data_IF_097874710212
#
_entry.id   IF_097874710212
#
_cell.length_a   1.000
_cell.length_b   1.000
_cell.length_c   1.000
_cell.angle_alpha   90.00
_cell.angle_beta   90.00
_cell.angle_gamma   90.00
#
_symmetry.space_group_name_H-M   'P 1'
#
loop_
_entity.id
_entity.type
_entity.pdbx_description
1 polymer ?
#
# COMPACT_ATOMS: atom_id res chain seq x y z
N UNK A 1 31.37 -24.13 -75.56
CA UNK A 1 30.62 -23.66 -75.36
C UNK A 1 30.21 -22.95 -73.59
N UNK A 2 30.38 -21.83 -73.69
CA UNK A 2 29.83 -21.08 -72.63
C UNK A 2 29.05 -21.12 -71.46
N UNK A 3 29.02 -21.71 -70.24
CA UNK A 3 27.68 -21.40 -69.40
C UNK A 3 27.31 -20.10 -68.98
N UNK A 4 26.26 -19.72 -69.32
CA UNK A 4 26.16 -18.41 -68.86
C UNK A 4 25.94 -18.21 -67.47
N UNK A 5 26.60 -17.96 -66.08
CA UNK A 5 26.71 -17.70 -64.79
C UNK A 5 25.78 -16.53 -64.98
N UNK A 6 24.43 -16.68 -64.28
CA UNK A 6 23.36 -15.88 -63.80
C UNK A 6 23.29 -14.94 -63.04
N UNK A 7 23.87 -13.41 -62.59
CA UNK A 7 24.14 -13.34 -61.18
C UNK A 7 22.87 -13.62 -60.70
N UNK A 8 23.38 -13.44 -59.04
CA UNK A 8 22.24 -13.95 -57.97
C UNK A 8 21.67 -12.55 -57.73
N UNK A 9 21.38 -11.75 -57.91
CA UNK A 9 20.68 -10.52 -57.37
C UNK A 9 20.20 -10.61 -55.54
N UNK A 10 21.44 -10.22 -55.40
CA UNK A 10 21.78 -9.88 -53.83
C UNK A 10 20.50 -9.61 -52.80
N UNK A 11 19.93 -10.81 -52.38
CA UNK A 11 18.59 -10.39 -51.66
C UNK A 11 18.70 -9.41 -50.17
N UNK A 12 18.34 -8.19 -50.61
CA UNK A 12 18.26 -7.27 -50.05
C UNK A 12 17.34 -7.43 -48.38
N UNK A 13 17.63 -7.72 -47.23
CA UNK A 13 17.18 -7.57 -46.18
C UNK A 13 16.69 -6.48 -45.99
N UNK A 14 15.29 -7.11 -45.34
CA UNK A 14 13.94 -5.71 -45.37
C UNK A 14 14.15 -5.37 -44.29
N UNK A 15 14.49 -3.78 -44.39
CA UNK A 15 14.77 -3.48 -42.70
C UNK A 15 13.93 -3.12 -41.78
N UNK A 16 12.34 -3.28 -42.49
CA UNK A 16 11.12 -4.10 -41.57
C UNK A 16 11.70 -5.42 -40.52
N UNK A 17 12.65 -6.50 -41.03
CA UNK A 17 13.19 -7.28 -39.94
C UNK A 17 13.67 -6.83 -39.34
N UNK A 18 15.04 -5.70 -39.58
CA UNK A 18 16.28 -5.14 -38.79
C UNK A 18 15.24 -4.40 -37.19
N UNK A 19 14.21 -3.46 -38.17
CA UNK A 19 13.17 -2.62 -37.36
C UNK A 19 12.49 -3.63 -36.16
N UNK A 20 11.91 -4.74 -36.57
CA UNK A 20 11.51 -5.81 -35.89
C UNK A 20 12.09 -5.92 -34.31
N UNK A 21 13.16 -6.59 -35.14
CA UNK A 21 14.28 -7.16 -34.30
C UNK A 21 14.89 -5.78 -32.93
N UNK A 22 15.51 -4.41 -33.75
CA UNK A 22 15.31 -3.53 -32.66
C UNK A 22 14.27 -3.39 -31.54
N UNK A 23 13.17 -3.07 -32.24
CA UNK A 23 12.29 -2.88 -31.34
C UNK A 23 12.02 -4.25 -30.38
N UNK A 24 12.33 -5.20 -30.76
CA UNK A 24 12.26 -6.62 -29.64
C UNK A 24 13.22 -6.49 -28.47
N UNK A 25 14.39 -5.97 -29.06
CA UNK A 25 15.69 -5.88 -28.10
C UNK A 25 15.01 -4.75 -26.89
N UNK A 26 14.53 -3.74 -28.14
CA UNK A 26 14.34 -2.34 -27.18
C UNK A 26 13.38 -2.56 -26.03
N UNK A 27 12.21 -3.24 -26.73
CA UNK A 27 11.15 -3.76 -25.99
C UNK A 27 11.21 -4.58 -24.58
N UNK A 28 12.61 -5.37 -24.81
CA UNK A 28 12.53 -5.82 -23.35
C UNK A 28 13.62 -5.78 -22.79
N UNK A 29 14.03 -4.61 -22.76
CA UNK A 29 14.62 -3.70 -21.87
C UNK A 29 14.00 -2.55 -21.36
N UNK A 30 12.80 -1.64 -22.16
CA UNK A 30 12.42 -0.59 -21.22
C UNK A 30 10.69 -0.61 -20.84
N UNK A 31 10.43 -1.72 -21.06
CA UNK A 31 8.81 -1.48 -21.28
C UNK A 31 7.99 -2.82 -21.33
N UNK A 32 8.58 -3.45 -20.38
CA UNK A 32 7.95 -5.23 -20.01
C UNK A 32 6.20 -5.50 -20.83
N UNK A 33 5.67 -4.50 -20.27
CA UNK A 33 4.19 -4.56 -20.34
C UNK A 33 3.40 -4.47 -21.80
N UNK A 34 3.71 -2.99 -22.19
CA UNK A 34 3.38 -2.43 -23.18
C UNK A 34 4.16 -2.59 -24.65
N UNK A 35 5.26 -2.86 -24.41
CA UNK A 35 6.28 -2.89 -25.78
C UNK A 35 5.46 -4.50 -26.71
N UNK A 36 5.09 -5.42 -25.85
CA UNK A 36 4.88 -7.08 -26.16
C UNK A 36 3.87 -6.78 -26.86
N UNK A 37 2.61 -6.33 -26.68
CA UNK A 37 1.23 -6.33 -28.01
C UNK A 37 1.76 -5.53 -29.48
N UNK A 38 2.48 -4.74 -29.61
CA UNK A 38 2.69 -4.44 -30.80
C UNK A 38 3.92 -5.34 -31.18
N UNK A 39 4.85 -5.66 -30.66
CA UNK A 39 5.82 -6.62 -31.28
C UNK A 39 5.35 -7.65 -31.57
N UNK A 40 4.09 -8.37 -30.89
CA UNK A 40 3.43 -9.41 -31.28
C UNK A 40 3.03 -8.93 -32.62
N UNK A 41 2.07 -8.11 -33.15
CA UNK A 41 1.32 -7.78 -34.20
C UNK A 41 2.13 -7.49 -35.03
N UNK A 42 3.84 -6.71 -35.26
CA UNK A 42 4.55 -6.39 -35.87
C UNK A 42 5.48 -7.60 -36.52
N UNK A 43 5.34 -8.92 -35.83
CA UNK A 43 5.79 -9.85 -36.25
C UNK A 43 4.91 -10.85 -36.92
N UNK A 44 3.65 -10.81 -36.72
CA UNK A 44 2.77 -11.47 -37.48
C UNK A 44 2.80 -10.57 -39.05
N UNK A 45 2.55 -9.63 -39.14
CA UNK A 45 2.52 -8.78 -40.26
C UNK A 45 3.96 -9.05 -41.20
N UNK A 46 5.17 -8.90 -40.51
CA UNK A 46 6.30 -9.20 -41.03
C UNK A 46 6.32 -10.61 -41.91
N UNK A 47 5.64 -11.88 -41.37
CA UNK A 47 5.59 -12.93 -42.17
C UNK A 47 4.67 -12.81 -42.83
N UNK A 48 3.54 -12.05 -42.91
CA UNK A 48 2.63 -12.33 -43.79
C UNK A 48 3.33 -11.77 -45.19
N UNK A 49 4.00 -10.57 -44.55
CA UNK A 49 4.57 -9.49 -46.12
C UNK A 49 5.68 -10.53 -46.58
N UNK A 50 6.58 -11.45 -45.75
CA UNK A 50 7.31 -12.26 -46.53
C UNK A 50 6.92 -13.17 -47.02
N UNK A 51 5.90 -14.07 -47.02
CA UNK A 51 4.75 -15.09 -47.38
C UNK A 51 4.40 -14.25 -49.10
N UNK A 52 3.84 -13.00 -49.21
CA UNK A 52 3.14 -12.12 -49.87
C UNK A 52 4.47 -11.68 -51.50
N UNK A 53 5.93 -11.48 -50.58
CA UNK A 53 6.84 -11.23 -51.16
C UNK A 53 7.46 -12.13 -52.54
N UNK A 54 7.12 -13.59 -52.99
CA UNK A 54 7.11 -14.57 -53.43
C UNK A 54 8.92 -14.44 -54.25
N UNK A 55 9.80 -14.17 -52.64
CA UNK A 55 11.22 -14.48 -52.89
C UNK A 55 12.12 -13.06 -52.68
N UNK A 56 11.23 -11.98 -52.70
CA UNK A 56 11.99 -10.01 -52.93
C UNK A 56 11.98 -9.81 -51.42
N UNK A 57 11.62 -10.66 -50.22
CA UNK A 57 11.91 -10.44 -49.25
C UNK A 57 12.48 -11.76 -48.25
N UNK A 58 13.57 -11.48 -47.61
CA UNK A 58 13.56 -12.68 -46.55
C UNK A 58 14.01 -12.33 -45.09
N UNK A 59 13.85 -12.81 -44.15
CA UNK A 59 13.95 -12.79 -42.43
C UNK A 59 12.94 -13.58 -41.78
N UNK A 60 12.07 -14.52 -42.36
CA UNK A 60 11.39 -15.59 -41.43
C UNK A 60 12.12 -16.18 -39.87
N UNK A 61 13.09 -16.32 -40.29
CA UNK A 61 14.06 -16.82 -38.72
C UNK A 61 14.49 -15.86 -37.39
N UNK A 62 14.41 -14.92 -38.04
CA UNK A 62 14.58 -13.60 -37.13
C UNK A 62 12.95 -12.76 -36.57
N UNK A 63 12.02 -13.00 -37.45
CA UNK A 63 10.61 -12.20 -37.01
C UNK A 63 10.37 -13.70 -36.06
N UNK A 64 10.52 -15.01 -36.04
CA UNK A 64 9.96 -15.88 -35.01
C UNK A 64 10.92 -16.08 -34.35
N UNK A 65 12.82 -15.29 -34.13
CA UNK A 65 12.98 -15.31 -32.99
C UNK A 65 12.77 -14.31 -32.30
N UNK A 66 12.27 -13.35 -32.40
CA UNK A 66 11.65 -11.98 -31.78
C UNK A 66 10.70 -12.64 -31.62
N UNK A 67 9.75 -13.20 -32.13
CA UNK A 67 8.53 -13.63 -31.22
C UNK A 67 8.93 -14.54 -29.89
N UNK A 68 9.39 -15.76 -30.37
CA UNK A 68 9.90 -16.61 -29.35
C UNK A 68 10.63 -15.48 -27.94
N UNK A 69 11.64 -14.34 -28.57
CA UNK A 69 11.64 -13.46 -27.63
C UNK A 69 11.34 -13.06 -26.34
N UNK A 70 9.94 -12.20 -27.07
CA UNK A 70 8.87 -11.67 -26.66
C UNK A 70 8.23 -12.47 -25.85
N UNK A 71 7.78 -13.40 -26.05
CA UNK A 71 7.17 -14.45 -25.19
C UNK A 71 7.40 -14.56 -23.69
N UNK A 72 9.26 -15.33 -24.30
CA UNK A 72 10.11 -15.45 -22.89
C UNK A 72 10.25 -13.94 -21.94
N UNK A 73 10.12 -12.67 -22.65
CA UNK A 73 10.26 -11.48 -22.02
C UNK A 73 9.06 -11.47 -21.17
N UNK A 74 7.76 -11.76 -21.62
CA UNK A 74 6.79 -11.90 -20.61
C UNK A 74 6.49 -13.24 -19.51
N UNK A 75 6.85 -14.06 -19.86
CA UNK A 75 7.04 -15.15 -18.97
C UNK A 75 8.31 -14.87 -18.01
N UNK A 76 9.48 -14.05 -18.23
CA UNK A 76 10.33 -13.73 -17.17
C UNK A 76 9.53 -12.56 -16.06
N UNK A 77 8.83 -12.06 -17.05
CA UNK A 77 8.61 -10.87 -16.13
C UNK A 77 7.22 -10.91 -15.54
N UNK A 78 6.45 -11.62 -15.71
CA UNK A 78 5.10 -11.73 -14.67
C UNK A 78 5.84 -12.23 -13.52
N UNK A 79 6.91 -13.30 -13.20
CA UNK A 79 7.40 -14.08 -12.22
C UNK A 79 7.53 -13.20 -11.09
N UNK A 80 8.31 -11.87 -11.59
CA UNK A 80 8.76 -11.29 -10.10
C UNK A 80 7.87 -10.78 -9.53
N UNK A 81 6.97 -10.16 -10.76
CA UNK A 81 5.69 -9.17 -10.11
C UNK A 81 4.93 -10.38 -8.80
N UNK A 82 4.45 -11.69 -8.91
CA UNK A 82 3.83 -12.30 -8.45
C UNK A 82 4.78 -12.84 -7.02
N UNK A 83 5.88 -13.04 -7.29
CA UNK A 83 6.88 -12.93 -5.87
C UNK A 83 7.13 -11.81 -4.88
N UNK A 84 6.88 -10.85 -5.88
CA UNK A 84 7.15 -9.64 -4.79
C UNK A 84 5.65 -9.58 -3.99
N UNK A 85 4.43 -9.75 -4.77
CA UNK A 85 3.25 -9.84 -3.95
C UNK A 85 3.03 -10.51 -3.01
N UNK A 86 3.45 -11.45 -2.86
CA UNK A 86 3.70 -12.25 -1.85
C UNK A 86 4.27 -12.23 -1.09
N UNK A 87 5.47 -11.42 -0.96
CA UNK A 87 6.30 -11.43 0.30
C UNK A 87 5.18 -10.17 1.25
N UNK A 88 4.61 -9.31 0.37
CA UNK A 88 3.72 -8.39 1.03
C UNK A 88 3.11 -8.74 1.78
N UNK A 89 2.23 -9.89 2.05
CA UNK A 89 0.86 -10.02 2.81
C UNK A 89 2.06 -9.99 4.33
N UNK A 90 2.33 -11.06 4.46
CA UNK A 90 2.60 -11.34 5.96
C UNK A 90 3.49 -10.19 6.51
N UNK A 91 4.35 -8.95 5.60
CA UNK A 91 4.58 -7.89 6.36
C UNK A 91 3.36 -7.17 7.13
N UNK A 92 2.78 -6.78 5.90
CA UNK A 92 1.85 -6.12 6.23
C UNK A 92 0.83 -6.56 7.71
N UNK A 93 0.10 -7.74 8.04
CA UNK A 93 -0.59 -8.07 9.00
C UNK A 93 0.52 -7.71 10.04
N UNK A 94 1.55 -7.76 10.70
CA UNK A 94 2.89 -7.59 11.49
C UNK A 94 2.53 -5.84 12.02
N UNK A 95 2.51 -4.84 10.80
CA UNK A 95 2.46 -3.64 10.45
C UNK A 95 1.21 -3.04 11.34
N UNK A 96 -0.15 -3.82 10.47
CA UNK A 96 -1.15 -3.94 10.91
C UNK A 96 -1.24 -3.62 12.19
N UNK A 97 -0.84 -5.09 13.22
CA UNK A 97 -1.36 -5.08 14.63
C UNK A 97 -0.36 -3.78 15.63
N UNK A 98 0.70 -3.39 15.00
CA UNK A 98 1.25 -2.44 15.67
C UNK A 98 0.81 -1.13 15.22
N UNK A 99 0.02 -0.86 14.22
CA UNK A 99 -0.33 0.51 13.94
C UNK A 99 -1.87 0.56 14.58
N UNK A 100 -2.70 -0.90 14.72
CA UNK A 100 -3.98 -0.78 15.31
C UNK A 100 -3.69 -0.22 16.88
N UNK A 101 -2.68 -0.85 17.54
CA UNK A 101 -2.46 0.01 18.89
C UNK A 101 -2.16 0.89 18.89
N UNK A 102 -1.51 1.84 18.22
CA UNK A 102 -1.17 3.00 18.12
C UNK A 102 -2.15 3.99 17.29
N UNK A 103 -3.11 3.27 16.66
CA UNK A 103 -4.39 4.11 16.28
C UNK A 103 -5.31 4.33 17.45
N UNK A 104 -5.44 3.46 18.39
CA UNK A 104 -6.02 3.26 19.65
C UNK A 104 -5.34 4.34 20.55
N UNK A 105 -3.77 4.39 20.67
CA UNK A 105 -3.60 5.39 21.50
C UNK A 105 -3.91 6.70 21.11
N UNK A 106 -3.18 6.91 20.04
CA UNK A 106 -3.56 7.98 19.14
C UNK A 106 -5.31 8.65 19.07
N UNK A 107 -6.19 7.96 19.14
CA UNK A 107 -7.55 8.26 19.23
C UNK A 107 -7.74 9.01 20.78
N UNK A 108 -7.87 8.23 21.90
CA UNK A 108 -7.13 8.62 23.41
C UNK A 108 -6.46 9.87 23.47
N UNK A 109 -5.37 9.67 23.11
CA UNK A 109 -4.48 11.03 23.14
C UNK A 109 -4.93 12.24 22.52
N UNK A 110 -5.90 12.57 21.63
CA UNK A 110 -6.78 13.18 21.38
C UNK A 110 -7.97 14.02 22.08
N UNK A 111 -8.31 13.48 22.76
CA UNK A 111 -8.99 13.53 23.63
C UNK A 111 -8.52 13.93 25.00
N UNK A 112 -7.76 13.17 25.62
CA UNK A 112 -6.79 13.88 27.24
C UNK A 112 -6.06 15.20 26.46
N UNK A 113 -5.51 15.38 25.03
CA UNK A 113 -4.92 17.05 25.01
C UNK A 113 -6.35 18.20 24.95
N UNK A 114 -7.53 17.44 23.82
CA UNK A 114 -8.63 18.35 24.31
C UNK A 114 -8.97 18.82 25.55
N UNK A 115 -8.73 17.51 26.55
CA UNK A 115 -9.04 17.79 27.83
C UNK A 115 -7.99 19.34 28.70
N UNK A 116 -6.93 19.03 28.27
CA UNK A 116 -5.79 19.56 28.62
C UNK A 116 -5.77 21.05 27.79
N UNK A 117 -6.57 21.33 26.72
CA UNK A 117 -6.90 22.63 25.97
C UNK A 117 -7.95 23.43 26.54
N UNK A 118 -8.86 22.26 26.79
CA UNK A 118 -9.88 22.99 27.89
C UNK A 118 -9.09 23.58 29.14
N UNK A 119 -8.56 22.84 29.64
CA UNK A 119 -7.72 22.88 31.30
C UNK A 119 -6.97 24.66 30.79
N UNK A 120 -6.42 24.57 30.03
CA UNK A 120 -5.54 25.86 29.80
C UNK A 120 -6.17 27.14 29.36
N UNK A 121 -7.67 26.65 29.32
CA UNK A 121 -8.44 28.11 29.21
C UNK A 121 -9.61 28.05 29.94
N UNK A 122 -9.98 26.92 31.35
CA UNK A 122 -10.69 26.91 32.03
C UNK A 122 -9.93 26.95 33.60
N UNK A 123 -8.86 27.97 34.32
CA UNK A 123 -8.13 28.32 35.13
C UNK A 123 -7.27 26.86 36.11
N UNK A 124 -6.82 25.66 34.78
CA UNK A 124 -6.56 24.37 35.11
C UNK A 124 -7.21 23.41 35.19
N UNK A 125 -8.48 23.22 35.56
CA UNK A 125 -9.78 22.73 35.73
C UNK A 125 -10.21 22.14 34.13
N UNK A 126 -9.91 20.76 34.82
CA UNK A 126 -10.26 19.86 33.35
C UNK A 126 -12.21 19.44 33.50
N UNK A 127 -12.62 19.49 31.94
CA UNK A 127 -13.99 19.27 31.90
C UNK A 127 -15.04 18.96 32.47
N UNK A 128 -16.02 18.84 32.89
CA UNK A 128 -17.00 18.54 33.64
C UNK A 128 -17.13 17.08 33.31
N UNK A 129 -17.49 17.03 31.89
CA UNK A 129 -17.78 15.74 31.27
C UNK A 129 -16.84 15.73 29.84
N UNK A 130 -16.93 14.86 29.00
CA UNK A 130 -16.45 14.61 27.66
C UNK A 130 -17.36 15.48 26.82
N UNK A 131 -18.29 15.49 26.68
CA UNK A 131 -19.29 16.17 25.97
C UNK A 131 -19.52 17.39 25.63
N UNK A 132 -18.91 18.45 27.07
CA UNK A 132 -18.51 19.70 27.05
C UNK A 132 -17.39 20.23 26.32
N UNK A 133 -16.07 19.50 25.55
CA UNK A 133 -15.55 19.58 24.54
C UNK A 133 -16.31 19.51 23.00
N UNK A 134 -16.96 19.60 22.97
CA UNK A 134 -17.63 19.55 21.95
C UNK A 134 -18.82 21.18 21.90
N UNK A 135 -18.74 21.49 20.50
CA UNK A 135 -17.79 21.36 19.42
C UNK A 135 -16.30 22.28 19.38
N UNK A 136 -15.95 23.16 20.31
CA UNK A 136 -14.58 24.05 20.22
C UNK A 136 -13.48 23.08 20.38
N UNK A 137 -13.30 22.13 20.67
CA UNK A 137 -11.86 21.64 20.85
C UNK A 137 -12.47 19.94 20.37
N UNK A 138 -13.35 19.22 20.32
CA UNK A 138 -13.99 17.78 19.88
C UNK A 138 -14.71 18.27 18.84
N UNK A 139 -14.46 17.92 17.85
CA UNK A 139 -15.46 17.78 16.63
C UNK A 139 -16.33 16.52 15.71
N UNK A 140 -15.64 15.60 16.14
CA UNK A 140 -15.51 14.72 16.16
C UNK A 140 -16.20 13.51 17.20
N UNK A 141 -17.93 13.38 17.64
CA UNK A 141 -18.41 12.81 17.99
C UNK A 141 -17.43 11.19 18.49
N UNK A 142 -17.51 10.22 17.27
CA UNK A 142 -16.57 8.99 17.37
C UNK A 142 -15.30 9.76 18.42
N UNK A 143 -14.80 10.12 18.65
CA UNK A 143 -13.05 10.39 19.42
C UNK A 143 -13.91 9.96 20.35
N UNK A 144 -14.86 10.20 21.08
CA UNK A 144 -15.61 9.82 22.11
C UNK A 144 -16.07 8.74 23.02
N UNK A 145 -16.44 7.66 21.18
CA UNK A 145 -16.34 6.53 21.45
C UNK A 145 -15.22 5.82 21.30
N UNK A 146 -14.89 4.97 22.27
CA UNK A 146 -13.10 3.77 21.79
C UNK A 146 -14.09 2.74 20.94
N UNK A 147 -13.58 2.85 19.71
CA UNK A 147 -13.85 1.15 18.51
C UNK A 147 -12.72 0.48 18.68
N UNK A 148 -12.40 -0.56 19.21
CA UNK A 148 -11.42 -1.86 19.08
C UNK A 148 -11.71 -3.05 18.27
N UNK A 149 -10.69 -3.48 17.52
CA UNK A 149 -10.67 -4.99 17.21
C UNK A 149 -11.51 -6.04 17.93
N UNK A 150 -11.43 -5.81 19.37
CA UNK A 150 -12.02 -6.53 20.63
C UNK A 150 -13.60 -5.82 20.88
N UNK A 151 -14.03 -4.99 20.57
CA UNK A 151 -15.21 -4.13 20.53
C UNK A 151 -15.84 -3.34 19.32
N UNK A 152 -16.30 -3.65 18.25
CA UNK A 152 -16.77 -3.33 17.25
C UNK A 152 -17.90 -2.35 17.53
N UNK A 153 -18.70 -2.44 18.14
CA UNK A 153 -20.05 -2.30 18.67
C UNK A 153 -19.77 -0.35 18.91
N UNK A 154 -18.34 -0.01 19.31
CA UNK A 154 -17.84 1.19 20.15
C UNK A 154 -18.82 1.36 21.51
N UNK A 155 -17.77 2.00 22.47
CA UNK A 155 -18.38 1.77 23.62
C UNK A 155 -17.84 3.13 24.21
N UNK A 156 -18.87 4.15 24.55
CA UNK A 156 -18.26 5.39 25.55
C UNK A 156 -17.25 5.54 26.04
N UNK A 157 -16.13 6.02 26.27
CA UNK A 157 -15.31 6.19 26.89
C UNK A 157 -15.11 6.93 28.30
N UNK A 158 -14.97 6.37 29.68
CA UNK A 158 -15.37 6.46 31.17
C UNK A 158 -14.33 7.89 31.37
N UNK A 159 -15.02 8.92 32.07
CA UNK A 159 -14.34 9.85 32.39
C UNK A 159 -14.42 10.02 33.64
N UNK A 160 -13.63 10.60 34.47
CA UNK A 160 -13.41 10.92 36.00
C UNK A 160 -13.36 12.52 35.73
N UNK A 161 -14.14 13.18 36.46
CA UNK A 161 -14.00 14.69 36.58
C UNK A 161 -13.85 14.88 37.94
N UNK A 162 -13.34 16.28 37.90
CA UNK A 162 -13.22 16.70 39.38
C UNK A 162 -10.98 16.87 39.34
N UNK A 163 -10.25 16.60 37.96
CA UNK A 163 -9.28 17.15 38.41
C UNK A 163 -8.61 18.56 37.42
N UNK A 164 -7.71 18.62 37.82
CA UNK A 164 -7.14 20.16 37.43
C UNK A 164 -5.56 19.95 36.97
N UNK A 165 -4.62 20.84 36.49
CA UNK A 165 -3.52 20.43 36.32
C UNK A 165 -2.23 19.96 36.97
N UNK A 166 -2.54 20.32 38.45
CA UNK A 166 -1.81 20.45 39.41
C UNK A 166 -2.53 19.12 40.52
N UNK A 167 -3.22 18.24 39.52
CA UNK A 167 -3.44 17.23 40.23
C UNK A 167 -2.24 15.87 40.10
N UNK A 168 -1.67 14.85 40.67
CA UNK A 168 -1.34 13.98 40.42
C UNK A 168 -1.33 13.56 38.93
N UNK A 169 -0.02 13.84 38.29
CA UNK A 169 0.38 13.52 36.56
C UNK A 169 -0.16 12.15 36.83
N UNK A 170 -0.01 10.66 37.46
CA UNK A 170 -0.64 9.47 37.57
C UNK A 170 -1.69 9.32 37.75
N UNK A 171 -2.77 10.10 38.07
CA UNK A 171 -4.14 9.94 38.27
C UNK A 171 -4.51 9.45 36.66
N UNK A 172 -5.61 8.84 36.34
CA UNK A 172 -6.47 8.19 35.67
C UNK A 172 -7.59 8.91 35.14
N UNK A 173 -7.43 10.00 33.91
CA UNK A 173 -9.11 10.82 33.73
C UNK A 173 -9.47 10.15 33.10
N UNK A 174 -9.09 9.16 31.95
CA UNK A 174 -10.57 8.66 30.79
C UNK A 174 -9.62 7.52 30.89
N UNK A 175 -10.43 5.87 30.72
CA UNK A 175 -10.47 5.31 29.87
C UNK A 175 -11.53 4.10 29.31
N UNK A 176 -10.51 3.48 28.57
CA UNK A 176 -11.72 1.87 27.94
C UNK A 176 -12.76 1.45 28.74
N UNK A 177 -14.33 1.40 28.27
CA UNK A 177 -14.63 1.03 29.71
C UNK A 177 -14.69 -0.75 29.70
N UNK A 178 -14.47 -1.64 27.95
CA UNK A 178 -13.92 -2.59 28.50
C UNK A 178 -12.19 -2.66 28.54
N UNK A 179 -11.60 -3.85 28.34
CA UNK A 179 -10.39 -4.49 28.34
C UNK A 179 -9.92 -5.20 26.94
N UNK A 180 -9.09 -4.42 26.34
CA UNK A 180 -9.48 -5.64 24.89
C UNK A 180 -8.13 -6.36 25.18
N UNK A 181 -8.00 -7.92 25.00
CA UNK A 181 -7.74 -8.53 24.73
C UNK A 181 -6.33 -8.64 26.30
N UNK A 182 -7.46 -8.45 27.63
CA UNK A 182 -6.49 -8.53 28.84
C UNK A 182 -6.25 -6.93 29.24
N UNK A 183 -5.98 -6.02 28.68
CA UNK A 183 -5.63 -4.69 28.75
C UNK A 183 -6.59 -3.46 28.52
N UNK A 184 -6.51 -2.52 29.66
CA UNK A 184 -7.31 -1.63 29.62
C UNK A 184 -6.38 -0.49 28.93
N UNK A 185 -6.95 0.56 27.91
CA UNK A 185 -6.35 2.00 27.55
C UNK A 185 -6.74 3.25 28.52
N UNK A 186 -5.80 3.68 29.31
CA UNK A 186 -5.77 4.32 30.52
C UNK A 186 -4.75 5.56 30.12
N UNK A 187 -5.52 6.75 30.32
CA UNK A 187 -5.50 8.41 29.68
C UNK A 187 -5.37 9.05 31.56
N UNK A 188 -4.06 9.62 31.47
CA UNK A 188 -3.75 10.26 32.87
C UNK A 188 -4.16 11.53 32.37
N UNK A 189 -3.79 11.69 34.14
CA UNK A 189 -3.35 14.19 34.10
C UNK A 189 -2.44 14.58 33.14
N UNK A 190 -1.32 13.83 33.08
CA UNK A 190 -0.52 13.93 32.39
C UNK A 190 -0.27 14.09 30.84
N UNK A 191 -1.32 13.59 30.12
CA UNK A 191 -1.58 13.50 29.23
C UNK A 191 -0.63 12.19 28.63
N UNK A 192 -0.25 11.44 29.18
CA UNK A 192 0.06 9.90 28.63
C UNK A 192 -0.94 9.07 28.75
N UNK A 193 -0.99 8.37 27.02
CA UNK A 193 -1.89 7.28 27.39
C UNK A 193 -1.19 5.84 27.02
N UNK A 194 -1.30 4.92 28.02
CA UNK A 194 -1.05 3.44 28.41
C UNK A 194 -1.95 2.80 28.28
N UNK A 195 -1.54 1.37 27.67
CA UNK A 195 -1.79 0.16 28.23
C UNK A 195 -1.97 -0.49 29.45
N UNK A 196 -2.95 -0.58 30.18
CA UNK A 196 -2.16 -1.20 31.67
C UNK A 196 -3.20 -2.55 31.54
N UNK A 197 -2.34 -3.76 32.13
CA UNK A 197 -3.11 -4.93 32.35
C UNK A 197 -4.40 -4.90 32.96
N UNK A 198 -5.27 -5.23 33.06
CA UNK A 198 -6.69 -5.59 33.75
C UNK A 198 -6.53 -6.07 35.02
N UNK A 199 -5.80 -6.67 35.32
CA UNK A 199 -5.71 -7.04 37.07
C UNK A 199 -4.95 -6.26 37.44
N UNK A 200 -4.07 -5.20 36.98
CA UNK A 200 -3.46 -3.98 37.36
C UNK A 200 -4.49 -3.07 37.64
N UNK A 201 -5.31 -2.36 36.93
CA UNK A 201 -6.41 -2.01 36.51
C UNK A 201 -7.44 -1.91 38.06
N UNK A 202 -7.89 -3.11 38.76
CA UNK A 202 -8.69 -4.14 39.43
C UNK A 202 -8.10 -4.09 40.96
N UNK A 203 -6.79 -3.70 41.00
CA UNK A 203 -5.99 -3.41 42.26
C UNK A 203 -6.42 -2.21 42.75
N UNK A 204 -7.03 -2.24 44.67
CA UNK A 204 -7.07 -1.24 44.92
C UNK A 204 -6.17 0.12 45.26
#
# INVERSE_FOLDING_TARGET
>A
MANPSIPQPGAKNSGQAISSLIFGILSNTCLWIFGSIPAIILGIKAIKQIDRSGGAVTGRGLAIAGIITGCTGVLIGLTPVGIAASLVVPVVTKVKEKADLAREISEMRQVIIACQSWASDHDGNFPPDLDSLMPDYIQDEELLTWRSKSNPEGARLVYRPGFTESTDIREIVVFSPTAAMGRRLVGYVSGAVQQVDESEFQEP
#
